data_IF_356107662340
#
_entry.id   IF_356107662340
#
_cell.length_a   1.000
_cell.length_b   1.000
_cell.length_c   1.000
_cell.angle_alpha   90.00
_cell.angle_beta   90.00
_cell.angle_gamma   90.00
#
_symmetry.space_group_name_H-M   'P 1'
#
loop_
_entity.id
_entity.type
_entity.pdbx_description
1 polymer ?
#
# COMPACT_ATOMS: atom_id res chain seq x y z
N UNK A 1 12.99 12.19 13.78
CA UNK A 1 11.44 12.46 14.40
C UNK A 1 10.64 11.40 15.28
N UNK A 2 10.02 11.71 15.90
CA UNK A 2 9.15 11.22 17.31
C UNK A 2 7.83 10.94 16.48
N UNK A 3 6.89 9.67 16.45
CA UNK A 3 5.77 9.89 16.41
C UNK A 3 5.27 8.58 16.93
N UNK A 4 4.17 8.99 17.89
CA UNK A 4 3.38 7.95 18.40
C UNK A 4 4.52 6.75 19.56
N UNK A 5 5.72 7.23 19.98
CA UNK A 5 6.59 6.94 20.77
C UNK A 5 7.63 5.88 19.90
N UNK A 6 7.49 6.10 18.44
CA UNK A 6 8.58 5.40 17.53
C UNK A 6 9.36 6.35 17.16
N UNK A 7 10.66 6.25 16.99
CA UNK A 7 11.91 7.01 16.56
C UNK A 7 11.58 6.76 14.75
N UNK A 8 11.49 7.56 14.21
CA UNK A 8 11.62 7.50 12.53
C UNK A 8 13.08 8.68 11.79
N UNK A 9 13.60 8.30 10.92
CA UNK A 9 14.47 9.53 10.42
C UNK A 9 13.52 10.36 9.58
N UNK A 10 13.77 11.78 9.93
CA UNK A 10 13.61 12.82 8.68
C UNK A 10 14.40 13.08 7.93
N UNK A 11 15.76 12.81 8.13
CA UNK A 11 16.19 12.82 6.99
C UNK A 11 17.80 12.71 7.19
N UNK A 12 18.98 11.91 6.30
CA UNK A 12 19.97 11.27 6.29
C UNK A 12 21.36 12.66 6.09
N UNK A 13 21.76 12.44 7.26
CA UNK A 13 23.30 13.31 7.28
C UNK A 13 24.25 12.43 6.46
N UNK A 14 24.87 13.51 6.32
CA UNK A 14 26.61 13.34 5.26
C UNK A 14 27.24 13.08 6.47
N UNK A 15 28.08 11.89 6.34
CA UNK A 15 29.79 11.55 7.30
C UNK A 15 30.40 12.92 7.47
N UNK A 16 30.69 12.82 8.64
CA UNK A 16 31.24 13.39 9.54
C UNK A 16 30.78 15.27 9.75
N UNK A 17 29.27 15.08 9.58
CA UNK A 17 28.70 16.53 9.95
C UNK A 17 27.54 15.82 10.89
N UNK A 18 27.08 17.10 12.01
CA UNK A 18 26.59 16.64 13.27
C UNK A 18 25.11 16.50 12.26
N UNK A 19 24.06 15.44 13.17
CA UNK A 19 22.83 15.31 12.94
C UNK A 19 21.68 15.67 13.64
N UNK A 20 22.05 17.51 13.40
CA UNK A 20 20.76 18.26 14.45
C UNK A 20 20.69 19.12 13.15
N UNK A 21 19.03 19.70 13.24
CA UNK A 21 18.04 20.20 12.15
C UNK A 21 18.40 21.25 12.88
N UNK A 22 18.57 22.32 11.66
CA UNK A 22 18.74 23.51 11.75
C UNK A 22 17.01 24.22 11.64
N UNK A 23 16.35 24.20 13.13
CA UNK A 23 14.99 25.24 12.36
C UNK A 23 15.35 26.68 12.33
N UNK A 24 14.88 26.90 10.54
CA UNK A 24 14.85 28.30 10.33
C UNK A 24 13.52 28.27 9.26
N UNK A 25 13.19 29.42 8.56
CA UNK A 25 11.84 29.75 8.09
C UNK A 25 12.85 29.92 6.39
N UNK A 26 14.00 29.45 6.25
CA UNK A 26 14.81 29.72 4.81
C UNK A 26 15.01 28.15 4.72
N UNK A 27 16.37 27.83 4.09
CA UNK A 27 16.46 26.39 3.83
C UNK A 27 16.84 25.45 4.66
N UNK A 28 17.16 24.39 5.28
CA UNK A 28 17.41 23.69 6.46
C UNK A 28 18.77 23.32 5.91
N UNK A 29 19.90 22.97 7.12
CA UNK A 29 20.92 21.92 6.75
C UNK A 29 20.75 20.71 6.40
N UNK A 30 19.36 20.19 6.09
CA UNK A 30 19.18 19.32 5.71
C UNK A 30 18.76 19.31 3.69
N UNK A 31 18.51 20.82 3.59
CA UNK A 31 18.27 21.05 1.73
C UNK A 31 19.56 20.36 1.13
N UNK A 32 20.61 20.45 0.90
CA UNK A 32 21.86 20.08 -0.20
C UNK A 32 21.72 18.30 -0.31
N UNK A 33 21.29 17.58 0.95
CA UNK A 33 21.20 16.34 1.29
C UNK A 33 20.01 15.55 0.56
N UNK A 34 18.78 16.65 0.56
CA UNK A 34 17.56 16.24 0.06
C UNK A 34 17.24 16.27 -1.38
N UNK A 35 17.83 17.72 -1.97
CA UNK A 35 18.18 17.71 -2.80
C UNK A 35 18.77 16.96 -3.82
N UNK A 36 19.78 16.63 -4.02
CA UNK A 36 20.84 15.23 -4.12
C UNK A 36 20.05 13.80 -4.33
N UNK A 37 19.50 13.62 -3.42
CA UNK A 37 18.24 12.72 -3.11
C UNK A 37 17.48 12.81 -4.19
N UNK A 38 16.56 13.65 -4.63
CA UNK A 38 15.22 14.25 -5.02
C UNK A 38 16.04 14.34 -6.46
N UNK A 39 17.36 14.56 -7.02
CA UNK A 39 17.86 14.38 -8.51
C UNK A 39 18.05 13.20 -8.80
N UNK A 40 18.69 12.50 -7.56
CA UNK A 40 18.95 11.25 -7.98
C UNK A 40 17.74 9.80 -8.59
N UNK A 41 16.72 10.35 -7.53
CA UNK A 41 15.23 9.88 -7.78
C UNK A 41 15.28 10.14 -9.18
N UNK A 42 14.75 11.61 -10.00
CA UNK A 42 14.51 11.63 -11.18
C UNK A 42 15.73 11.63 -12.18
N UNK A 43 16.72 11.11 -11.74
CA UNK A 43 17.98 10.96 -12.88
C UNK A 43 17.94 9.55 -12.82
N UNK A 44 18.18 8.93 -12.02
CA UNK A 44 18.44 7.20 -12.06
C UNK A 44 17.14 6.40 -11.27
N UNK A 45 17.43 6.27 -10.09
CA UNK A 45 16.05 5.17 -9.57
C UNK A 45 16.34 5.68 -7.96
N UNK A 46 15.76 5.63 -7.19
CA UNK A 46 15.40 5.62 -5.70
C UNK A 46 14.86 4.51 -4.98
N UNK A 47 14.88 4.35 -4.19
CA UNK A 47 13.61 2.98 -2.97
C UNK A 47 13.66 3.88 -1.60
N UNK A 48 12.38 3.66 -1.19
CA UNK A 48 11.73 3.87 0.15
C UNK A 48 11.31 3.39 0.56
N UNK A 49 11.35 3.00 2.02
CA UNK A 49 10.28 2.28 2.90
C UNK A 49 9.04 3.11 2.78
N UNK A 50 7.98 2.10 2.94
CA UNK A 50 6.61 2.34 2.95
C UNK A 50 5.76 1.40 3.53
N UNK A 51 6.18 1.13 4.48
CA UNK A 51 5.52 -0.38 5.33
C UNK A 51 4.82 -0.25 6.39
N UNK A 52 4.95 1.66 6.47
CA UNK A 52 3.98 2.69 7.59
C UNK A 52 2.55 3.01 7.00
N UNK A 53 2.22 2.41 5.66
CA UNK A 53 0.75 1.83 5.58
C UNK A 53 0.13 1.27 6.54
N UNK A 54 -1.20 1.75 6.32
CA UNK A 54 -2.17 0.07 7.39
C UNK A 54 -2.63 -0.50 5.86
N UNK A 55 -2.49 -1.71 6.49
CA UNK A 55 -3.24 -2.96 5.44
C UNK A 55 -3.94 -3.96 5.87
N UNK A 56 -5.21 -3.73 4.91
CA UNK A 56 -6.25 -4.91 5.21
C UNK A 56 -6.67 -5.74 4.57
N UNK A 57 -6.20 -7.04 5.14
CA UNK A 57 -7.14 -8.28 3.73
C UNK A 57 -8.30 -8.42 3.62
N UNK A 58 -9.13 -8.59 2.56
CA UNK A 58 -10.92 -9.15 2.87
C UNK A 58 -10.92 -9.97 2.23
N UNK A 59 -11.55 -10.78 2.65
CA UNK A 59 -11.58 -12.55 2.31
C UNK A 59 -13.24 -13.11 2.36
N UNK A 60 -13.43 -13.83 1.22
CA UNK A 60 -15.09 -14.43 1.58
C UNK A 60 -15.71 -14.40 0.31
N UNK A 61 -16.90 -14.82 0.36
CA UNK A 61 -17.76 -14.80 -0.71
C UNK A 61 -18.65 -13.62 -0.65
N UNK A 62 -18.47 -12.44 0.33
CA UNK A 62 -19.61 -11.49 0.48
C UNK A 62 -18.60 -10.28 0.38
N UNK A 63 -17.06 -10.53 0.66
CA UNK A 63 -16.18 -9.51 0.31
C UNK A 63 -16.48 -8.80 -0.57
N UNK A 64 -16.43 -9.05 -2.08
CA UNK A 64 -16.46 -7.72 -3.32
C UNK A 64 -17.97 -6.91 -2.69
N UNK A 65 -19.00 -7.24 -2.40
CA UNK A 65 -20.25 -6.95 -1.92
C UNK A 65 -20.00 -6.32 -1.12
N UNK A 66 -19.79 -6.48 -0.23
CA UNK A 66 -19.16 -5.58 1.00
C UNK A 66 -17.98 -4.47 0.91
N UNK A 67 -16.89 -4.53 0.29
CA UNK A 67 -16.51 -3.35 -0.16
C UNK A 67 -16.93 -2.34 -1.23
N UNK A 68 -17.46 -2.89 -2.26
CA UNK A 68 -18.69 -2.38 -3.03
C UNK A 68 -20.18 -1.39 -2.61
N UNK A 69 -20.10 -1.77 -1.15
CA UNK A 69 -20.93 -1.10 -0.06
C UNK A 69 -20.43 0.15 0.33
N UNK A 70 -18.91 0.24 1.10
CA UNK A 70 -18.24 0.91 2.06
C UNK A 70 -17.73 1.51 0.89
N UNK A 71 -17.02 1.50 -0.53
CA UNK A 71 -16.44 2.38 -1.13
C UNK A 71 -16.88 2.79 -2.19
N UNK A 72 -16.41 4.11 -1.97
CA UNK A 72 -17.30 5.41 -2.76
C UNK A 72 -16.83 5.04 -4.72
N UNK A 73 -15.74 4.40 -4.80
CA UNK A 73 -15.31 3.99 -6.18
C UNK A 73 -15.93 2.65 -6.50
N UNK A 74 -15.73 2.75 -7.74
CA UNK A 74 -15.68 1.18 -8.37
C UNK A 74 -14.07 0.03 -7.92
N UNK A 75 -14.80 -1.48 -7.28
CA UNK A 75 -13.87 -2.14 -7.43
C UNK A 75 -13.27 -2.91 -8.74
N UNK A 76 -11.85 -2.66 -8.53
CA UNK A 76 -10.68 -3.11 -9.73
C UNK A 76 -11.03 -4.60 -10.08
N UNK A 77 -10.59 -4.78 -11.36
CA UNK A 77 -11.47 -6.34 -11.51
C UNK A 77 -9.74 -7.00 -11.00
N UNK A 78 -9.84 -8.63 -10.82
CA UNK A 78 -8.65 -8.99 -10.85
C UNK A 78 -6.86 -8.72 -10.95
N UNK A 79 -5.76 -8.36 -10.81
CA UNK A 79 -4.88 -7.87 -10.95
C UNK A 79 -4.95 -6.04 -11.47
N UNK A 80 -5.33 -5.73 -10.82
CA UNK A 80 -5.75 -4.05 -10.42
C UNK A 80 -6.27 -3.56 -9.40
N UNK A 81 -5.45 -2.61 -9.35
CA UNK A 81 -5.82 -1.32 -8.51
C UNK A 81 -6.83 -0.52 -8.55
N UNK A 82 -6.98 0.31 -7.51
CA UNK A 82 -7.76 1.47 -7.66
C UNK A 82 -7.99 2.45 -6.89
N UNK A 83 -7.35 3.79 -6.78
CA UNK A 83 -7.53 4.74 -5.74
C UNK A 83 -9.41 4.93 -5.29
N UNK A 84 -9.60 4.60 -3.95
CA UNK A 84 -11.02 5.40 -3.45
C UNK A 84 -11.44 5.57 -2.45
N UNK A 85 -12.13 6.53 -2.18
CA UNK A 85 -12.61 7.39 -1.08
C UNK A 85 -13.43 6.24 -0.24
N UNK A 86 -13.41 6.05 1.25
CA UNK A 86 -14.51 5.49 1.69
C UNK A 86 -15.59 6.82 2.68
N UNK A 87 -16.48 6.37 2.40
CA UNK A 87 -17.15 7.39 3.16
C UNK A 87 -18.35 6.91 3.98
N UNK A 88 -19.15 8.16 4.98
CA UNK A 88 -20.03 7.44 6.01
C UNK A 88 -21.57 7.75 4.91
N UNK A 89 -22.31 7.51 5.63
CA UNK A 89 -23.81 7.25 4.77
C UNK A 89 -24.71 8.61 4.53
N UNK A 90 -23.39 9.75 5.22
CA UNK A 90 -24.10 10.98 5.31
C UNK A 90 -22.88 11.91 3.80
N UNK A 91 -21.78 10.83 3.52
CA UNK A 91 -21.27 11.23 2.18
C UNK A 91 -19.88 11.96 3.03
N UNK A 92 -19.84 12.13 4.11
CA UNK A 92 -18.56 12.58 4.77
C UNK A 92 -17.45 11.49 4.32
N UNK A 93 -16.27 12.02 4.08
CA UNK A 93 -14.86 11.12 3.88
C UNK A 93 -14.62 10.41 5.52
N UNK A 94 -14.00 9.23 5.22
CA UNK A 94 -13.93 8.46 6.33
C UNK A 94 -12.42 7.83 6.07
N UNK A 95 -12.23 8.09 5.09
CA UNK A 95 -10.67 7.53 4.61
C UNK A 95 -10.68 7.48 3.05
N UNK A 96 -9.21 7.84 2.25
CA UNK A 96 -8.93 7.56 1.23
C UNK A 96 -8.13 6.47 0.65
N UNK A 97 -8.04 5.36 0.18
CA UNK A 97 -7.64 3.69 0.25
C UNK A 97 -7.45 3.38 -1.10
N UNK A 98 -6.42 3.01 -1.36
CA UNK A 98 -5.82 1.76 -2.53
C UNK A 98 -6.57 0.57 -2.43
N UNK A 99 -7.33 0.39 -3.12
CA UNK A 99 -7.81 -1.38 -2.99
C UNK A 99 -7.00 -1.99 -4.10
N UNK A 100 -6.82 -3.09 -4.01
CA UNK A 100 -6.03 -4.02 -5.19
C UNK A 100 -7.03 -5.44 -5.08
N UNK A 101 -7.63 -6.18 -6.30
CA UNK A 101 -8.25 -7.13 -6.45
C UNK A 101 -7.13 -8.03 -6.55
N UNK A 102 -6.65 -9.08 -5.68
CA UNK A 102 -5.85 -10.10 -5.88
C UNK A 102 -6.16 -11.72 -6.60
N UNK A 103 -7.53 -11.53 -7.00
CA UNK A 103 -8.37 -12.68 -7.73
C UNK A 103 -8.93 -13.66 -6.37
N UNK A 104 -9.64 -15.11 -7.06
CA UNK A 104 -9.85 -15.83 -6.00
C UNK A 104 -8.36 -16.69 -5.69
N UNK A 105 -8.71 -16.82 -4.26
CA UNK A 105 -7.49 -17.69 -3.66
C UNK A 105 -7.55 -19.02 -4.56
N UNK A 106 -6.29 -19.47 -4.41
CA UNK A 106 -5.59 -20.86 -5.14
C UNK A 106 -5.49 -21.21 -3.94
N UNK A 107 -6.47 -22.20 -3.73
CA UNK A 107 -6.24 -23.09 -2.86
C UNK A 107 -4.85 -23.45 -1.53
N UNK A 108 -4.99 -22.65 -0.77
CA UNK A 108 -4.22 -22.95 0.69
C UNK A 108 -2.72 -23.63 0.61
N UNK A 109 -1.79 -22.57 0.54
CA UNK A 109 -0.29 -22.56 0.88
C UNK A 109 -0.36 -22.29 2.33
N UNK A 110 -0.75 -23.33 3.63
CA UNK A 110 -0.09 -23.01 4.78
C UNK A 110 1.12 -22.51 4.90
N UNK A 111 1.65 -21.26 4.53
CA UNK A 111 3.27 -20.70 4.58
C UNK A 111 2.79 -19.79 5.95
N UNK A 112 3.64 -19.15 6.38
CA UNK A 112 4.11 -18.13 7.05
C UNK A 112 2.61 -16.68 6.52
N UNK A 113 2.11 -15.69 6.58
CA UNK A 113 1.29 -14.83 6.60
C UNK A 113 1.95 -13.66 5.71
N UNK A 114 2.18 -13.60 4.69
CA UNK A 114 2.72 -12.59 3.98
C UNK A 114 3.56 -12.50 2.87
N UNK A 115 2.79 -13.48 1.68
CA UNK A 115 2.81 -13.17 0.61
C UNK A 115 1.79 -12.21 -0.68
N UNK A 116 1.63 -11.33 -0.78
CA UNK A 116 0.84 -10.83 -1.59
C UNK A 116 1.17 -11.20 -3.21
N UNK A 117 0.77 -12.67 -3.55
CA UNK A 117 0.70 -13.28 -4.67
C UNK A 117 -0.28 -12.54 -5.48
N UNK A 118 -0.61 -12.27 -6.46
CA UNK A 118 -1.49 -11.26 -7.27
C UNK A 118 -1.07 -12.32 -8.49
N UNK A 119 -1.35 -13.17 -8.78
CA UNK A 119 -1.45 -14.48 -10.02
C UNK A 119 -2.82 -14.98 -10.52
N UNK A 120 -3.53 -14.27 -10.74
CA UNK A 120 -5.42 -15.14 -11.33
C UNK A 120 -5.47 -14.13 -12.90
N UNK A 121 -5.21 -14.93 -13.80
CA UNK A 121 -6.52 -14.59 -14.82
C UNK A 121 -7.27 -15.45 -15.09
N UNK A 122 -8.64 -14.87 -14.32
CA UNK A 122 -9.60 -15.81 -14.08
C UNK A 122 -10.60 -15.00 -13.76
N UNK A 123 -11.86 -14.74 -14.47
CA UNK A 123 -13.10 -14.10 -13.87
C UNK A 123 -14.23 -14.49 -13.35
N UNK A 124 -13.51 -15.02 -12.01
CA UNK A 124 -14.01 -15.72 -10.69
C UNK A 124 -14.75 -14.29 -9.85
N UNK A 125 -15.66 -14.26 -9.63
CA UNK A 125 -16.32 -13.33 -8.58
C UNK A 125 -16.58 -13.86 -7.04
N UNK A 126 -16.63 -15.30 -7.07
CA UNK A 126 -16.98 -15.49 -5.77
C UNK A 126 -15.55 -16.30 -5.31
N UNK A 127 -14.91 -15.53 -4.38
CA UNK A 127 -13.99 -16.04 -3.26
C UNK A 127 -12.80 -14.99 -3.58
N UNK A 128 -13.01 -14.11 -3.97
CA UNK A 128 -11.67 -13.15 -4.53
C UNK A 128 -11.43 -12.45 -3.25
N UNK A 129 -9.83 -11.99 -3.30
CA UNK A 129 -9.49 -11.56 -2.07
C UNK A 129 -8.85 -10.01 -2.41
N UNK A 130 -9.00 -9.93 -1.33
CA UNK A 130 -8.92 -7.46 -1.52
C UNK A 130 -7.47 -7.61 -0.49
N UNK A 131 -6.89 -5.70 -0.90
CA UNK A 131 -6.20 -5.44 -0.38
C UNK A 131 -6.34 -4.28 -0.18
N UNK A 132 -6.69 -3.39 0.70
CA UNK A 132 -6.68 -2.05 0.71
C UNK A 132 -5.66 -1.99 1.50
N UNK A 133 -5.07 -0.37 1.36
CA UNK A 133 -4.16 0.40 1.61
C UNK A 133 -4.48 1.81 1.84
N UNK A 134 -4.22 2.34 3.04
CA UNK A 134 -4.56 3.59 3.36
C UNK A 134 -3.57 3.91 4.65
N UNK A 135 -3.96 5.38 5.24
CA UNK A 135 -2.82 5.94 5.94
C UNK A 135 -2.72 5.58 7.22
N UNK A 136 -1.46 5.11 7.71
CA UNK A 136 -1.09 4.11 9.06
C UNK A 136 -1.16 4.80 10.17
N UNK A 137 -1.51 5.75 10.53
CA UNK A 137 -1.77 6.66 11.38
C UNK A 137 -3.63 6.99 11.98
N UNK A 138 -4.31 6.47 10.39
CA UNK A 138 -5.85 6.10 10.77
C UNK A 138 -5.74 4.94 10.87
N UNK A 139 -4.78 3.56 10.78
CA UNK A 139 -5.34 2.36 10.88
C UNK A 139 -6.59 1.65 12.16
N UNK A 140 -6.45 1.70 13.17
CA UNK A 140 -7.26 1.84 14.20
C UNK A 140 -8.48 2.48 13.90
N UNK A 141 -8.76 3.75 13.37
CA UNK A 141 -9.71 4.18 12.94
C UNK A 141 -10.72 3.41 11.86
N UNK A 142 -9.87 3.05 11.17
CA UNK A 142 -10.02 2.15 9.45
C UNK A 142 -10.83 1.16 10.33
N UNK A 143 -10.04 0.09 11.52
CA UNK A 143 -10.38 -1.12 11.80
C UNK A 143 -11.85 -1.02 12.54
N UNK A 144 -11.82 -0.07 13.18
CA UNK A 144 -13.45 -0.06 13.99
C UNK A 144 -14.46 0.50 12.97
N UNK A 145 -14.20 1.10 11.76
CA UNK A 145 -14.97 1.67 10.95
C UNK A 145 -15.41 -0.49 10.30
N UNK A 146 -14.65 -0.64 9.99
CA UNK A 146 -14.62 -1.83 9.24
C UNK A 146 -15.50 -2.82 9.86
N UNK A 147 -15.17 -3.37 11.44
CA UNK A 147 -15.76 -3.66 12.39
C UNK A 147 -17.74 -3.89 12.35
N UNK A 148 -17.60 -2.47 12.22
CA UNK A 148 -19.01 -1.90 12.33
C UNK A 148 -19.81 -1.67 11.41
N UNK A 149 -19.33 -2.20 10.08
CA UNK A 149 -19.61 -2.52 8.40
C UNK A 149 -19.62 -4.18 8.33
N UNK A 150 -18.66 -4.74 8.78
CA UNK A 150 -18.73 -6.39 8.58
C UNK A 150 -20.03 -7.06 8.76
N UNK A 151 -20.60 -7.74 8.10
CA UNK A 151 -21.85 -8.78 8.23
C UNK A 151 -21.26 -9.46 9.22
N UNK A 152 -23.24 -10.27 10.06
CA UNK A 152 -22.95 -11.07 11.42
C UNK A 152 -22.70 -12.71 10.94
N UNK A 153 -23.04 -12.97 9.63
CA UNK A 153 -22.77 -13.94 8.70
C UNK A 153 -21.66 -14.82 8.60
N UNK A 154 -20.70 -13.97 8.91
CA UNK A 154 -19.16 -14.89 8.72
C UNK A 154 -18.70 -15.06 7.01
N UNK A 155 -19.47 -13.95 6.44
CA UNK A 155 -19.64 -14.35 4.88
C UNK A 155 -18.81 -13.38 4.52
N UNK A 156 -17.73 -12.29 5.24
CA UNK A 156 -16.81 -11.48 5.08
C UNK A 156 -15.76 -11.73 5.75
N UNK A 157 -14.72 -11.59 5.80
CA UNK A 157 -13.35 -11.55 7.17
C UNK A 157 -12.14 -10.56 6.72
N UNK A 158 -11.95 -9.67 7.45
CA UNK A 158 -10.80 -8.67 7.52
C UNK A 158 -10.22 -9.07 8.57
N UNK A 159 -8.68 -8.99 7.91
CA UNK A 159 -7.12 -8.93 8.82
C UNK A 159 -6.42 -7.78 8.53
N UNK A 160 -6.31 -7.03 9.85
CA UNK A 160 -4.87 -6.17 9.19
C UNK A 160 -3.44 -6.84 9.55
N UNK A 161 -2.75 -6.42 8.88
CA UNK A 161 -1.85 -7.37 8.18
C UNK A 161 -0.32 -6.29 8.88
N UNK A 162 -0.50 -5.15 9.36
CA UNK A 162 0.39 -4.50 9.88
C UNK A 162 1.79 -4.41 9.68
N UNK A 163 2.61 -4.20 10.31
CA UNK A 163 4.23 -4.41 10.47
C UNK A 163 4.50 -5.84 9.76
N UNK A 164 3.68 -7.16 10.22
CA UNK A 164 4.88 -7.89 9.33
C UNK A 164 4.57 -8.16 7.70
N UNK A 165 4.61 -7.34 6.84
CA UNK A 165 4.12 -6.58 6.05
C UNK A 165 4.81 -5.56 5.41
N UNK A 166 6.09 -5.88 4.94
CA UNK A 166 7.03 -4.61 4.86
C UNK A 166 6.60 -4.00 3.33
N UNK A 167 6.26 -2.93 3.06
CA UNK A 167 6.16 -2.38 1.85
C UNK A 167 7.70 -1.21 1.19
N UNK A 168 7.67 -1.10 -0.02
CA UNK A 168 9.22 -0.48 -0.79
C UNK A 168 8.22 0.04 -2.21
N UNK A 169 8.58 1.39 -2.28
CA UNK A 169 8.42 1.91 -3.38
C UNK A 169 9.77 2.19 -3.98
N UNK A 170 9.75 1.94 -5.08
CA UNK A 170 10.82 2.52 -6.32
C UNK A 170 10.40 3.18 -7.12
N UNK A 171 11.07 4.18 -7.26
CA UNK A 171 10.88 5.13 -8.53
C UNK A 171 11.75 5.79 -9.55
N UNK A 172 11.72 5.93 -10.42
CA UNK A 172 13.35 6.87 -11.36
C UNK A 172 13.51 6.03 -12.73
N UNK A 173 13.84 6.36 -13.77
CA UNK A 173 13.81 6.03 -14.67
C UNK A 173 14.18 5.02 -15.32
N UNK A 174 15.01 3.97 -14.19
CA UNK A 174 15.65 3.04 -14.49
C UNK A 174 15.02 1.81 -13.22
N UNK A 175 13.93 2.42 -12.52
CA UNK A 175 13.32 1.24 -11.62
C UNK A 175 12.89 0.25 -11.62
N UNK A 176 12.36 0.05 -13.60
CA UNK A 176 12.26 -1.21 -14.50
C UNK A 176 13.46 -1.96 -14.52
N UNK A 177 14.72 -1.28 -14.97
CA UNK A 177 15.80 -2.21 -14.89
C UNK A 177 16.40 -2.93 -13.51
N UNK A 178 15.94 -2.07 -12.59
CA UNK A 178 15.97 -2.86 -11.07
C UNK A 178 14.85 -3.85 -11.00
N UNK A 179 14.39 -3.22 -11.14
CA UNK A 179 12.63 -4.73 -10.91
C UNK A 179 13.30 -5.85 -11.70
N UNK A 180 13.75 -5.65 -12.62
CA UNK A 180 13.78 -7.03 -13.52
C UNK A 180 15.20 -7.96 -13.27
N UNK A 181 15.64 -7.15 -12.47
CA UNK A 181 16.78 -7.79 -11.73
C UNK A 181 16.73 -9.22 -10.31
N UNK A 182 15.37 -8.65 -10.22
CA UNK A 182 14.81 -9.20 -8.39
C UNK A 182 13.50 -9.95 -8.91
N UNK A 183 12.51 -10.03 -9.88
CA UNK A 183 11.71 -11.48 -10.12
C UNK A 183 11.53 -11.37 -11.77
N UNK A 184 11.24 -12.90 -12.13
CA UNK A 184 11.40 -13.62 -13.27
C UNK A 184 9.70 -12.58 -13.58
N UNK A 185 9.19 -12.12 -13.18
CA UNK A 185 7.81 -11.54 -13.81
C UNK A 185 7.88 -10.31 -14.84
N UNK A 186 7.10 -10.38 -16.03
CA UNK A 186 7.37 -9.75 -16.72
C UNK A 186 6.77 -8.56 -16.16
N UNK A 187 7.74 -7.07 -15.31
CA UNK A 187 7.83 -5.65 -15.02
C UNK A 187 8.13 -4.65 -16.32
N UNK A 188 7.90 -4.63 -17.75
CA UNK A 188 7.79 -4.30 -19.20
C UNK A 188 6.94 -3.18 -18.37
N UNK A 189 6.66 -2.44 -19.43
CA UNK A 189 5.54 -1.40 -19.54
C UNK A 189 3.82 -1.77 -20.11
N UNK A 190 3.99 -3.31 -20.63
CA UNK A 190 3.44 -4.44 -21.52
C UNK A 190 2.32 -5.34 -20.37
N UNK A 191 2.96 -5.53 -19.36
CA UNK A 191 3.28 -6.74 -18.47
C UNK A 191 2.99 -5.78 -17.35
N UNK A 192 3.47 -5.01 -16.52
CA UNK A 192 3.08 -4.45 -15.53
C UNK A 192 2.20 -2.66 -16.42
N UNK A 193 0.96 -2.85 -16.73
CA UNK A 193 0.46 -1.23 -17.01
C UNK A 193 -0.04 -0.66 -15.98
N UNK A 194 -0.12 0.66 -15.61
CA UNK A 194 -0.55 1.44 -14.57
C UNK A 194 -1.72 1.18 -14.11
N UNK A 195 -1.64 1.11 -12.26
CA UNK A 195 -2.42 0.63 -11.58
C UNK A 195 -2.61 -0.99 -12.03
N UNK A 196 -1.69 -1.83 -12.55
CA UNK A 196 -1.32 -3.43 -12.26
C UNK A 196 -0.87 -3.69 -11.27
N UNK A 197 -0.39 -5.14 -10.98
CA UNK A 197 0.27 -5.55 -9.87
C UNK A 197 0.50 -7.11 -10.46
N UNK A 198 1.37 -7.60 -10.06
CA UNK A 198 1.78 -9.06 -10.45
C UNK A 198 2.10 -9.87 -9.62
#
# INVERSE_FOLDING_TARGET
GDGFGLEAALWFQQDGKEAVEDVTFGRSNAWDQVRQETLAVRSSVGLWETTGFSKFKFSGPGARAYLDRILAGRIPNAGRMALTPMTNPAGNLIGDLTVATLGAATGAAEGPASTITGGATGNTRDGEEFVLFGSGIAERYYERWFDQQLPTDGSVRCETLGFETAGLSIAGPNARAVLEKLTDADVSQNGMRFMAFT
#
